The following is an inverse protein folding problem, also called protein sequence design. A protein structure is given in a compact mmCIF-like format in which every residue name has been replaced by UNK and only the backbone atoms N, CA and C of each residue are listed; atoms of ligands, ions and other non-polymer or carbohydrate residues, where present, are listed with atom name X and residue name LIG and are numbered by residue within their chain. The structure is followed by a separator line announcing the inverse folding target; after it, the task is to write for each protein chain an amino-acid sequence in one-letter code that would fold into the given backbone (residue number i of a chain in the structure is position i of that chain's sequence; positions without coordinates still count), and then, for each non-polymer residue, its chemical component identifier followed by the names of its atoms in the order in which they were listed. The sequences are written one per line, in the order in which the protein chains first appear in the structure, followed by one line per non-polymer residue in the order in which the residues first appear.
data_IF_710364003811
#
_entry.id   IF_710364003811
#
_cell.length_a   1.000
_cell.length_b   1.000
_cell.length_c   1.000
_cell.angle_alpha   90.00
_cell.angle_beta   90.00
_cell.angle_gamma   90.00
#
_symmetry.space_group_name_H-M   'P 1'
#
loop_
_entity.id
_entity.type
_entity.pdbx_description
1 polymer ?
#
# COMPACT_ATOMS: atom_id res chain seq x y z
N UNK A 1 -0.28 29.65 59.07
CA UNK A 1 -1.86 30.01 57.53
C UNK A 1 -0.75 29.79 56.47
N UNK A 2 -0.76 28.51 55.77
CA UNK A 2 -0.61 27.57 54.97
C UNK A 2 -1.04 27.92 53.74
N UNK A 3 -0.70 28.48 52.80
CA UNK A 3 -0.95 28.82 51.61
C UNK A 3 -0.51 27.98 50.15
N UNK A 4 -1.20 27.02 49.66
CA UNK A 4 -0.89 25.93 49.13
C UNK A 4 -1.16 25.95 48.03
N UNK A 5 0.59 25.90 46.81
CA UNK A 5 0.47 25.80 45.81
C UNK A 5 -0.39 25.38 44.80
N UNK A 6 -0.89 25.40 43.58
CA UNK A 6 -1.87 24.98 42.37
C UNK A 6 -1.41 24.18 41.87
N UNK A 7 -1.56 22.74 41.78
CA UNK A 7 -1.14 21.48 41.07
C UNK A 7 -1.20 22.23 39.73
N UNK A 8 0.30 21.44 38.92
CA UNK A 8 0.70 21.38 38.00
C UNK A 8 -0.91 20.84 37.34
N UNK A 9 -1.69 21.69 36.41
CA UNK A 9 -2.36 21.17 34.87
C UNK A 9 -0.90 20.46 34.10
N UNK A 10 -0.68 19.03 34.43
CA UNK A 10 -0.43 18.16 33.45
C UNK A 10 -0.95 18.25 32.24
N UNK A 11 -0.51 18.89 31.06
CA UNK A 11 -1.66 18.59 29.60
C UNK A 11 -1.59 16.97 29.79
N UNK A 12 -2.73 16.62 29.96
CA UNK A 12 -3.60 15.37 29.32
C UNK A 12 -3.15 15.15 28.30
N UNK A 13 -2.39 15.27 27.18
CA UNK A 13 -1.98 14.64 25.84
C UNK A 13 -3.37 14.03 25.49
N UNK A 14 -3.97 14.36 24.51
CA UNK A 14 -5.01 13.54 24.20
C UNK A 14 -4.66 12.63 23.20
N UNK A 15 -4.34 11.21 24.15
CA UNK A 15 -4.23 9.84 23.55
C UNK A 15 -5.41 9.64 22.15
N UNK A 16 -5.31 10.00 21.03
CA UNK A 16 -5.66 9.68 19.58
C UNK A 16 -6.30 8.09 19.68
N UNK A 17 -7.07 7.87 20.08
CA UNK A 17 -7.59 6.30 20.48
C UNK A 17 -8.26 6.17 19.26
N UNK A 18 -7.49 4.69 18.56
CA UNK A 18 -8.03 4.38 17.32
C UNK A 18 -9.73 4.30 17.51
N UNK A 19 -10.61 5.15 16.44
CA UNK A 19 -12.06 4.34 16.57
C UNK A 19 -11.85 3.39 15.07
N UNK A 20 -12.28 2.27 15.71
CA UNK A 20 -12.49 1.69 14.62
C UNK A 20 -13.66 1.11 14.30
N UNK A 21 -14.01 1.29 12.80
CA UNK A 21 -15.17 1.23 12.01
C UNK A 21 -15.31 0.10 11.43
N UNK A 22 -16.04 -1.11 11.77
CA UNK A 22 -15.52 -2.43 11.58
C UNK A 22 -15.83 -2.73 9.52
N UNK A 23 -16.89 -1.92 9.45
CA UNK A 23 -17.30 -2.15 8.23
C UNK A 23 -16.40 -1.26 7.19
N UNK A 24 -16.31 0.03 7.71
CA UNK A 24 -15.23 1.16 6.62
C UNK A 24 -13.93 0.53 6.79
N UNK A 25 -13.48 0.27 7.85
CA UNK A 25 -11.96 -0.26 7.83
C UNK A 25 -12.21 -1.82 6.98
N UNK A 26 -12.68 -2.85 7.38
CA UNK A 26 -12.83 -3.99 6.66
C UNK A 26 -13.04 -3.51 4.83
N UNK A 27 -13.71 -2.53 4.26
CA UNK A 27 -13.58 -2.21 3.21
C UNK A 27 -12.82 -1.48 2.71
N UNK A 28 -11.81 -0.74 3.63
CA UNK A 28 -10.37 -0.49 3.33
C UNK A 28 -9.52 -1.66 3.27
N UNK A 29 -9.50 -2.58 3.98
CA UNK A 29 -8.79 -3.30 3.91
C UNK A 29 -8.70 -4.50 2.63
N UNK A 30 -9.90 -4.96 2.58
CA UNK A 30 -10.23 -5.31 0.71
C UNK A 30 -9.89 -4.48 -0.04
N UNK A 31 -10.31 -3.29 -0.30
CA UNK A 31 -9.78 -2.11 -1.13
C UNK A 31 -7.90 -2.36 -1.46
N UNK A 32 -7.59 -2.59 -0.38
CA UNK A 32 -6.16 -2.67 -0.59
C UNK A 32 -5.38 -3.96 -0.78
N UNK A 33 -6.13 -4.92 -0.42
CA UNK A 33 -5.88 -6.44 -0.81
C UNK A 33 -5.87 -6.34 -1.91
N UNK A 34 -7.00 -5.79 -2.61
CA UNK A 34 -7.59 -5.85 -4.22
C UNK A 34 -6.58 -5.03 -4.91
N UNK A 35 -6.32 -3.98 -4.47
CA UNK A 35 -5.18 -3.34 -5.45
C UNK A 35 -3.63 -3.72 -5.27
N UNK A 36 -3.28 -4.51 -4.15
CA UNK A 36 -2.10 -5.11 -4.27
C UNK A 36 -1.84 -6.32 -5.15
N UNK A 37 -2.83 -7.22 -5.23
CA UNK A 37 -3.36 -8.24 -6.26
C UNK A 37 -2.99 -7.54 -7.45
N UNK A 38 -4.00 -6.84 -7.96
CA UNK A 38 -3.76 -6.09 -9.15
C UNK A 38 -2.07 -5.46 -9.68
N UNK A 39 -1.55 -4.84 -8.63
CA UNK A 39 -0.11 -4.32 -8.78
C UNK A 39 0.51 -5.56 -9.01
N UNK A 40 0.14 -6.89 -8.23
CA UNK A 40 1.65 -8.31 -8.25
C UNK A 40 1.28 -8.25 -9.35
N UNK A 41 -0.12 -8.61 -10.57
CA UNK A 41 -0.41 -8.88 -11.14
C UNK A 41 0.43 -8.51 -12.35
N UNK A 42 0.22 -6.42 -12.29
CA UNK A 42 0.48 -6.25 -13.47
C UNK A 42 2.19 -5.90 -13.32
N UNK A 43 3.40 -5.85 -12.48
CA UNK A 43 4.06 -5.87 -12.28
C UNK A 43 5.53 -7.34 -12.58
N UNK A 44 4.39 -8.57 -12.28
CA UNK A 44 5.12 -9.91 -12.25
C UNK A 44 4.89 -10.62 -13.46
N UNK A 45 3.62 -10.44 -13.98
CA UNK A 45 2.97 -11.37 -15.36
C UNK A 45 2.40 -10.03 -16.34
N UNK A 46 2.04 -8.93 -16.51
CA UNK A 46 1.41 -8.45 -17.57
C UNK A 46 2.55 -7.83 -18.31
N UNK A 47 2.84 -7.97 -19.36
CA UNK A 47 3.33 -7.89 -20.51
C UNK A 47 3.28 -6.49 -21.23
N UNK A 48 2.57 -5.40 -20.30
CA UNK A 48 2.20 -4.43 -20.73
C UNK A 48 0.22 -4.36 -21.45
N UNK A 49 -0.13 -5.30 -21.63
CA UNK A 49 -1.00 -5.77 -22.18
C UNK A 49 -2.28 -4.71 -21.52
N UNK A 50 -2.25 -4.66 -19.76
CA UNK A 50 -2.86 -4.07 -19.40
C UNK A 50 -3.49 -2.49 -19.60
N UNK A 51 -2.12 -1.67 -20.28
CA UNK A 51 -2.25 -0.10 -20.78
C UNK A 51 -2.16 -0.35 -21.91
N UNK A 52 -1.77 -1.01 -22.92
CA UNK A 52 -1.62 -0.88 -24.05
C UNK A 52 -3.06 -0.03 -24.77
N UNK A 53 -4.50 -0.14 -24.42
CA UNK A 53 -5.03 0.40 -25.38
C UNK A 53 -5.01 1.55 -24.74
N UNK A 54 -4.76 2.10 -23.97
CA UNK A 54 -4.52 3.72 -23.02
C UNK A 54 -3.04 4.21 -24.06
N UNK A 55 -2.07 3.33 -24.02
CA UNK A 55 -0.40 3.58 -24.40
C UNK A 55 -0.11 3.31 -25.46
N UNK A 56 -0.67 2.61 -25.96
CA UNK A 56 -0.29 1.44 -27.16
C UNK A 56 1.18 0.78 -27.35
N UNK A 57 1.59 0.83 -28.37
CA UNK A 57 3.05 0.18 -28.16
C UNK A 57 4.25 0.59 -27.24
N UNK A 58 3.97 1.85 -26.76
CA UNK A 58 4.71 2.11 -25.58
C UNK A 58 4.90 1.52 -24.25
N UNK A 59 3.16 0.47 -23.88
CA UNK A 59 2.84 -0.33 -22.96
C UNK A 59 3.91 -1.37 -22.42
N UNK A 60 4.20 -1.97 -23.91
CA UNK A 60 5.09 -3.27 -24.32
C UNK A 60 6.36 -3.01 -24.32
N UNK A 61 7.10 -1.22 -24.59
CA UNK A 61 8.06 -1.62 -25.08
C UNK A 61 8.72 -1.14 -24.30
N UNK A 62 8.16 -0.27 -23.11
CA UNK A 62 8.78 0.86 -22.07
C UNK A 62 8.36 0.24 -20.81
N UNK A 63 7.93 -1.08 -20.70
CA UNK A 63 7.77 -2.13 -19.70
C UNK A 63 8.82 -2.31 -18.49
N UNK A 64 9.51 -1.06 -18.53
CA UNK A 64 11.00 -1.08 -17.52
C UNK A 64 10.79 -2.07 -15.94
N UNK A 65 9.42 -1.19 -15.45
CA UNK A 65 9.22 -1.82 -13.48
C UNK A 65 8.70 -3.52 -14.07
N UNK A 66 7.88 -3.73 -14.93
CA UNK A 66 7.85 -5.62 -15.23
C UNK A 66 9.13 -6.27 -15.21
N UNK A 67 9.71 -5.36 -16.28
CA UNK A 67 11.45 -6.19 -16.21
C UNK A 67 12.39 -6.72 -15.38
N UNK A 68 12.23 -5.47 -14.53
CA UNK A 68 12.42 -5.39 -12.90
C UNK A 68 12.08 -6.20 -11.98
N UNK A 69 11.30 -6.20 -12.07
CA UNK A 69 10.13 -7.14 -11.41
C UNK A 69 10.29 -8.55 -11.50
N UNK A 70 10.18 -8.51 -12.81
CA UNK A 70 10.36 -10.22 -13.69
C UNK A 70 12.11 -10.42 -13.27
N UNK A 71 13.32 -9.93 -12.79
CA UNK A 71 14.37 -10.01 -12.76
C UNK A 71 14.30 -10.38 -11.18
N UNK A 72 13.28 -9.50 -10.47
CA UNK A 72 13.41 -9.75 -8.79
C UNK A 72 12.95 -11.28 -8.73
N UNK A 73 11.85 -11.38 -9.39
CA UNK A 73 11.09 -12.98 -9.29
C UNK A 73 12.59 -13.96 -9.19
N UNK A 74 13.05 -13.99 -10.06
CA UNK A 74 14.36 -14.94 -10.50
C UNK A 74 15.64 -15.05 -9.12
N UNK A 75 15.80 -13.94 -8.78
CA UNK A 75 16.18 -13.48 -8.06
C UNK A 75 16.19 -13.77 -6.34
N UNK A 76 14.39 -14.01 -5.98
CA UNK A 76 14.16 -14.57 -4.93
C UNK A 76 13.66 -15.97 -5.08
N UNK A 77 13.89 -16.67 -6.49
CA UNK A 77 13.57 -18.10 -6.51
C UNK A 77 11.80 -17.78 -6.59
N UNK A 78 10.96 -16.94 -7.03
CA UNK A 78 9.34 -16.97 -6.86
C UNK A 78 9.60 -17.59 -8.50
N UNK A 79 8.15 -18.69 -8.34
CA UNK A 79 8.15 -20.14 -9.50
C UNK A 79 7.66 -18.78 -10.96
N UNK A 80 8.36 -19.31 -12.53
CA UNK A 80 8.32 -17.88 -13.26
C UNK A 80 7.80 -18.69 -14.54
N UNK A 81 7.48 -19.60 -14.79
CA UNK A 81 6.58 -19.94 -15.71
C UNK A 81 5.82 -21.24 -15.36
#
# INVERSE_FOLDING_TARGET
MSNILPLSTAEAGASSGLVVRPLRDGLIVVAVVALALVALVAVFLDQGQLLSPALGQIAEKANYIHEFAHDGRHLLGAPCH
#
